data_IF_496790972314
#
_entry.id   IF_496790972314
#
_cell.length_a   1.000
_cell.length_b   1.000
_cell.length_c   1.000
_cell.angle_alpha   90.00
_cell.angle_beta   90.00
_cell.angle_gamma   90.00
#
_symmetry.space_group_name_H-M   'P 1'
#
loop_
_entity.id
_entity.type
_entity.pdbx_description
1 polymer ?
#
# COMPACT_ATOMS: atom_id res chain seq x y z
N UNK A 1 -13.63 -15.24 -7.33
CA UNK A 1 -12.33 -13.97 -7.64
C UNK A 1 -12.80 -12.85 -6.86
N UNK A 2 -12.78 -12.64 -5.50
CA UNK A 2 -13.24 -11.59 -5.04
C UNK A 2 -12.31 -9.95 -4.61
N UNK A 3 -12.24 -9.19 -5.40
CA UNK A 3 -11.56 -8.07 -5.09
C UNK A 3 -12.17 -7.22 -3.97
N UNK A 4 -11.12 -7.22 -2.72
CA UNK A 4 -11.08 -6.26 -1.72
C UNK A 4 -11.87 -4.67 -2.05
N UNK A 5 -12.74 -4.15 -1.46
CA UNK A 5 -13.53 -3.20 -1.61
C UNK A 5 -12.66 -1.80 -1.09
N UNK A 6 -11.07 -1.88 -1.09
CA UNK A 6 -10.26 -0.60 -0.66
C UNK A 6 -10.76 0.35 -1.83
N UNK A 7 -10.82 1.59 -1.26
CA UNK A 7 -11.12 2.67 -1.99
C UNK A 7 -9.81 3.40 -1.90
N UNK A 8 -9.44 2.91 -3.31
CA UNK A 8 -8.21 3.98 -3.83
C UNK A 8 -8.04 5.24 -3.36
N UNK A 9 -6.83 5.63 -2.78
CA UNK A 9 -6.45 6.81 -2.70
C UNK A 9 -5.19 7.75 -3.65
N UNK A 10 -4.93 8.35 -4.23
CA UNK A 10 -3.82 9.02 -4.74
C UNK A 10 -2.57 9.62 -3.92
N UNK A 11 -1.51 9.29 -4.19
CA UNK A 11 -0.29 10.03 -3.43
C UNK A 11 -0.77 11.61 -3.67
N UNK A 12 -0.07 12.32 -2.64
CA UNK A 12 -0.35 13.94 -2.95
C UNK A 12 1.16 14.74 -3.34
N UNK A 13 2.17 13.75 -3.18
CA UNK A 13 3.29 14.32 -3.25
C UNK A 13 4.42 13.46 -4.06
N UNK A 14 5.69 13.14 -4.44
CA UNK A 14 6.49 12.21 -5.46
C UNK A 14 7.03 10.96 -4.47
N UNK A 15 7.02 11.49 -3.15
CA UNK A 15 7.67 10.63 -2.12
C UNK A 15 6.67 10.26 -1.18
N UNK A 16 5.11 10.59 -1.06
CA UNK A 16 4.44 9.97 -0.05
C UNK A 16 3.86 8.57 -0.47
N UNK A 17 4.08 7.97 -1.70
CA UNK A 17 3.35 6.78 -1.80
C UNK A 17 3.02 5.64 -0.77
N UNK A 18 3.81 5.66 0.13
CA UNK A 18 4.17 4.43 1.46
C UNK A 18 2.55 5.23 2.47
N UNK A 19 2.68 6.59 2.79
CA UNK A 19 1.56 7.08 3.26
C UNK A 19 0.21 6.99 2.42
N UNK A 20 0.18 6.89 1.58
CA UNK A 20 -0.96 6.73 0.79
C UNK A 20 -1.57 5.32 0.56
N UNK A 21 -0.93 4.44 0.33
CA UNK A 21 -1.15 3.40 0.87
C UNK A 21 -1.57 2.55 2.23
N UNK A 22 -0.76 3.34 3.29
CA UNK A 22 -1.56 3.04 4.54
C UNK A 22 -2.66 3.84 4.79
N UNK A 23 -3.23 4.90 4.08
CA UNK A 23 -4.16 5.49 4.00
C UNK A 23 -5.08 4.64 3.71
N UNK A 24 -5.23 4.48 2.21
CA UNK A 24 -6.03 3.41 1.76
C UNK A 24 -6.82 2.05 2.85
N UNK A 25 -5.68 1.27 2.98
CA UNK A 25 -5.79 0.29 4.58
C UNK A 25 -5.89 0.92 5.39
N UNK A 26 -6.02 1.97 6.25
CA UNK A 26 -6.55 2.42 7.37
C UNK A 26 -7.87 2.66 7.43
N UNK A 27 -8.20 3.18 5.84
CA UNK A 27 -9.77 3.87 5.85
C UNK A 27 -10.53 2.49 5.56
N UNK A 28 -9.77 1.40 4.72
CA UNK A 28 -11.18 0.06 4.67
C UNK A 28 -10.84 -0.64 5.36
N UNK A 29 -9.90 -0.58 7.08
CA UNK A 29 -10.08 -1.14 8.17
C UNK A 29 -11.16 -0.30 9.28
N UNK A 30 -11.68 0.54 8.72
CA UNK A 30 -12.73 2.11 9.27
C UNK A 30 -11.90 2.95 10.35
N UNK A 31 -10.56 3.02 10.26
CA UNK A 31 -9.42 3.83 10.98
C UNK A 31 -9.77 5.40 10.63
N UNK A 32 -9.95 6.52 11.45
CA UNK A 32 -10.01 7.58 10.79
C UNK A 32 -8.50 7.95 11.49
N UNK A 33 -7.99 8.59 10.27
CA UNK A 33 -6.83 9.83 10.21
C UNK A 33 -6.70 10.80 9.47
N UNK A 34 -5.88 11.53 10.08
CA UNK A 34 -5.31 12.89 9.34
C UNK A 34 -4.33 12.59 8.33
N UNK A 35 -4.32 12.39 7.03
CA UNK A 35 -3.37 12.38 6.08
C UNK A 35 -1.97 13.52 6.66
N UNK A 36 -2.05 14.77 6.90
CA UNK A 36 -1.20 14.86 7.48
C UNK A 36 -0.05 14.47 8.55
N UNK A 37 -0.89 13.88 9.66
CA UNK A 37 -0.53 13.29 10.72
C UNK A 37 0.60 12.14 10.81
N UNK A 38 -0.63 11.04 9.49
CA UNK A 38 0.37 10.11 8.88
C UNK A 38 1.35 10.27 8.26
N UNK A 39 1.48 11.24 7.66
CA UNK A 39 2.57 12.12 6.72
C UNK A 39 3.73 11.88 8.36
N UNK A 40 3.30 12.51 9.35
CA UNK A 40 4.38 13.01 10.19
C UNK A 40 4.35 11.53 11.07
N UNK A 41 3.54 10.80 11.30
CA UNK A 41 3.98 9.13 11.98
C UNK A 41 4.80 8.34 11.02
N UNK A 42 4.59 8.65 9.81
CA UNK A 42 5.28 7.57 8.83
C UNK A 42 6.92 8.18 8.42
N UNK A 43 7.08 9.62 9.45
CA UNK A 43 7.97 10.20 9.19
C UNK A 43 9.00 10.47 7.40
N UNK A 44 7.54 10.64 6.77
CA UNK A 44 7.71 11.07 5.28
C UNK A 44 8.88 12.22 5.15
N UNK A 45 9.61 11.60 4.38
CA UNK A 45 10.72 13.00 3.71
C UNK A 45 10.40 13.26 2.28
N UNK A 46 11.29 13.99 1.62
CA UNK A 46 11.10 14.62 -0.06
C UNK A 46 11.42 13.66 -0.66
N UNK A 47 12.59 12.63 -0.11
CA UNK A 47 12.67 11.19 -0.86
C UNK A 47 12.48 9.95 -0.52
N UNK A 48 10.96 10.27 0.02
CA UNK A 48 10.41 9.26 0.75
C UNK A 48 10.62 8.22 2.12
N UNK A 49 10.36 7.48 2.19
CA UNK A 49 10.99 6.89 4.03
C UNK A 49 11.11 5.22 3.29
N UNK A 50 11.58 4.49 4.29
CA UNK A 50 11.93 3.01 4.39
C UNK A 50 10.58 2.46 4.66
N UNK A 51 10.26 1.80 4.17
CA UNK A 51 8.77 0.62 4.60
C UNK A 51 8.70 0.42 5.91
N UNK A 52 9.36 -0.35 6.94
CA UNK A 52 9.40 -0.40 8.00
C UNK A 52 9.15 0.84 8.48
N UNK A 53 8.49 2.26 7.93
CA UNK A 53 7.88 3.43 8.83
C UNK A 53 6.86 2.43 9.51
N UNK A 54 5.92 1.73 7.88
CA UNK A 54 4.61 1.08 8.72
C UNK A 54 4.85 0.76 10.19
N UNK A 55 5.60 0.32 10.64
CA UNK A 55 5.57 -0.17 11.92
C UNK A 55 4.81 0.81 12.96
N UNK A 56 5.38 2.18 12.65
CA UNK A 56 4.59 3.32 13.42
C UNK A 56 3.29 3.53 13.92
N UNK A 57 2.24 2.99 12.28
CA UNK A 57 0.95 2.79 12.31
C UNK A 57 0.59 1.65 13.99
N UNK A 58 1.40 1.25 14.34
CA UNK A 58 0.72 0.16 15.87
C UNK A 58 0.01 1.17 16.86
N UNK A 59 0.29 2.42 16.81
CA UNK A 59 0.00 3.63 17.78
C UNK A 59 -1.35 3.70 17.56
N UNK A 60 -1.91 3.70 16.08
CA UNK A 60 -3.49 4.10 15.91
C UNK A 60 -4.27 2.90 16.34
N UNK A 61 -3.53 1.69 16.88
CA UNK A 61 -4.11 0.42 17.10
C UNK A 61 -4.27 -0.79 16.48
N UNK A 62 -3.54 -0.62 14.83
CA UNK A 62 -3.38 -1.80 14.10
C UNK A 62 -2.25 -3.03 15.00
N UNK A 63 -2.48 -3.77 14.56
CA UNK A 63 -1.16 -5.04 14.01
C UNK A 63 -0.35 -4.56 12.79
N UNK A 64 0.78 -4.95 13.13
CA UNK A 64 1.81 -4.11 11.53
C UNK A 64 2.56 -5.27 11.54
N UNK A 65 2.49 -6.29 10.29
CA UNK A 65 3.74 -7.57 10.29
C UNK A 65 4.29 -6.45 8.68
N UNK A 66 5.41 -6.81 8.77
CA UNK A 66 6.46 -6.63 8.18
C UNK A 66 7.31 -7.76 7.55
N UNK A 67 7.29 -8.68 6.48
CA UNK A 67 8.48 -9.58 6.36
C UNK A 67 8.34 -10.22 4.07
N UNK A 68 9.17 -10.71 3.97
CA UNK A 68 8.89 -11.37 3.14
C UNK A 68 7.87 -12.09 2.74
N UNK A 69 7.25 -12.27 1.69
CA UNK A 69 6.33 -13.12 1.07
C UNK A 69 6.04 -13.89 -0.22
N UNK A 70 5.63 -15.17 -0.25
CA UNK A 70 5.47 -15.72 -1.79
C UNK A 70 4.02 -15.58 -1.70
N UNK A 71 3.51 -15.92 -2.98
CA UNK A 71 2.30 -15.80 -3.23
C UNK A 71 1.09 -16.45 -2.93
N UNK A 72 1.19 -17.23 -1.82
CA UNK A 72 0.13 -18.14 -1.42
C UNK A 72 0.36 -16.95 -0.13
N UNK A 73 1.16 -16.25 0.77
CA UNK A 73 0.54 -15.66 1.96
C UNK A 73 -0.08 -14.35 1.64
N UNK A 74 0.39 -13.45 0.17
CA UNK A 74 -0.62 -12.95 -0.35
C UNK A 74 -2.26 -13.49 -0.39
N UNK A 75 -2.42 -14.63 -1.37
CA UNK A 75 -3.93 -15.24 -1.29
C UNK A 75 -4.37 -15.58 0.29
N UNK A 76 -3.62 -15.92 0.94
CA UNK A 76 -4.11 -16.03 2.78
C UNK A 76 -4.86 -14.60 2.82
N UNK A 77 -3.78 -13.81 2.76
CA UNK A 77 -4.15 -12.55 3.31
C UNK A 77 -5.51 -11.81 2.74
N UNK A 78 -5.53 -11.97 1.43
CA UNK A 78 -6.54 -11.38 0.47
C UNK A 78 -7.89 -12.39 0.60
N UNK A 79 -7.68 -13.45 1.11
CA UNK A 79 -8.95 -14.41 1.56
C UNK A 79 -9.38 -14.23 2.65
N UNK A 80 -8.87 -13.47 3.62
CA UNK A 80 -9.08 -13.28 5.38
C UNK A 80 -9.14 -11.77 5.30
N UNK A 81 -9.43 -11.10 3.77
CA UNK A 81 -9.93 -9.60 3.81
C UNK A 81 -8.68 -8.89 4.29
N UNK A 82 -7.74 -9.11 4.23
CA UNK A 82 -6.73 -7.99 4.41
C UNK A 82 -5.42 -7.44 3.61
N UNK A 83 -6.00 -6.50 3.29
CA UNK A 83 -5.28 -6.04 2.00
C UNK A 83 -3.90 -5.78 2.28
N UNK A 84 -2.86 -6.88 1.85
CA UNK A 84 -1.53 -6.29 1.62
C UNK A 84 -0.80 -5.11 0.71
N UNK A 85 -0.05 -4.56 1.66
CA UNK A 85 0.94 -3.08 1.32
C UNK A 85 2.19 -3.98 0.58
N UNK A 86 2.32 -3.73 -0.95
CA UNK A 86 3.39 -4.08 -1.02
C UNK A 86 4.35 -3.08 -1.81
N UNK A 87 6.22 -3.77 -1.67
CA UNK A 87 7.02 -2.50 -1.72
C UNK A 87 7.52 -3.63 -3.43
N UNK A 88 7.22 -2.70 -4.31
CA UNK A 88 7.95 -3.10 -5.99
C UNK A 88 9.40 -2.37 -6.36
N UNK A 89 9.47 -2.95 -7.21
CA UNK A 89 10.25 -2.25 -8.12
C UNK A 89 9.53 -1.82 -9.42
N UNK A 90 9.47 -0.34 -9.53
CA UNK A 90 8.33 -0.22 -10.64
C UNK A 90 9.11 -0.45 -11.95
N UNK A 91 10.17 -0.97 -11.73
CA UNK A 91 10.75 -1.86 -13.56
C UNK A 91 9.78 -2.89 -13.63
N UNK A 92 9.61 -3.62 -12.76
CA UNK A 92 8.30 -4.64 -13.11
C UNK A 92 7.00 -4.32 -13.39
N UNK A 93 6.83 -2.73 -13.54
CA UNK A 93 5.65 -2.09 -13.60
C UNK A 93 5.56 -1.82 -15.14
N UNK A 94 4.60 -2.51 -15.72
CA UNK A 94 4.98 -2.10 -17.61
C UNK A 94 4.36 -1.11 -17.73
N UNK A 95 3.62 -0.07 -16.87
CA UNK A 95 3.60 1.14 -17.26
C UNK A 95 4.51 2.36 -16.66
N UNK A 96 4.99 2.08 -15.86
CA UNK A 96 6.09 3.00 -15.88
C UNK A 96 7.87 3.28 -16.53
N UNK A 97 8.05 4.37 -16.34
CA UNK A 97 9.11 4.69 -17.27
C UNK A 97 10.48 4.61 -16.15
N UNK A 98 10.29 4.46 -15.22
CA UNK A 98 11.66 5.05 -14.45
C UNK A 98 11.57 4.17 -13.66
N UNK A 99 13.29 3.27 -12.92
CA UNK A 99 13.44 2.48 -12.14
C UNK A 99 13.48 3.02 -10.85
N UNK A 100 12.63 2.60 -9.62
CA UNK A 100 12.29 3.18 -8.49
C UNK A 100 12.07 2.05 -7.43
N UNK A 101 11.74 2.38 -6.09
CA UNK A 101 11.28 1.67 -5.24
C UNK A 101 9.78 2.36 -4.92
N UNK A 102 8.78 1.22 -4.98
CA UNK A 102 7.68 2.18 -4.81
C UNK A 102 6.43 1.29 -3.74
N UNK A 103 5.29 1.96 -3.63
CA UNK A 103 4.36 0.95 -3.25
C UNK A 103 3.03 1.53 -3.21
N UNK A 104 2.26 0.05 -3.50
CA UNK A 104 1.06 -0.67 -3.96
C UNK A 104 0.02 -1.19 -2.86
N UNK A 105 -0.89 -1.09 -2.68
CA UNK A 105 -1.88 -2.27 -2.48
C UNK A 105 -2.25 -3.06 -3.29
N UNK A 106 -2.07 -4.23 -2.72
CA UNK A 106 -2.87 -5.65 -3.60
C UNK A 106 -4.26 -5.54 -3.06
N UNK A 107 -5.20 -5.70 -3.95
CA UNK A 107 -7.05 -5.62 -3.61
C UNK A 107 -7.12 -7.07 -4.23
N UNK A 108 -6.79 -7.67 -5.15
CA UNK A 108 -7.06 -9.10 -5.80
C UNK A 108 -5.61 -9.91 -6.24
N UNK A 109 -5.85 -11.18 -6.31
CA UNK A 109 -4.90 -11.83 -7.24
C UNK A 109 -5.71 -13.44 -7.66
N UNK A 110 -5.44 -13.46 -9.26
CA UNK A 110 -6.19 -14.44 -9.99
C UNK A 110 -5.02 -15.17 -10.34
N UNK A 111 -4.77 -16.10 -11.00
CA UNK A 111 -4.40 -17.06 -11.24
C UNK A 111 -3.03 -16.75 -12.30
N UNK A 112 -3.03 -15.38 -12.88
CA UNK A 112 -2.10 -14.93 -14.04
C UNK A 112 -2.03 -13.32 -13.30
N UNK A 113 -3.14 -12.85 -12.53
CA UNK A 113 -3.11 -11.23 -12.84
C UNK A 113 -3.59 -10.70 -11.40
N UNK A 114 -2.22 -9.71 -10.84
CA UNK A 114 -2.32 -8.85 -9.33
C UNK A 114 -3.04 -8.05 -9.72
N UNK A 115 -3.98 -7.45 -9.03
CA UNK A 115 -4.85 -6.62 -8.72
C UNK A 115 -4.29 -5.17 -7.93
N UNK A 116 -4.19 -4.03 -8.18
CA UNK A 116 -3.33 -3.08 -7.38
C UNK A 116 -3.97 -2.05 -7.56
N UNK A 117 -3.65 -1.41 -6.55
CA UNK A 117 -4.26 0.45 -5.85
C UNK A 117 -2.97 0.78 -6.00
N UNK A 118 -2.33 1.44 -7.06
CA UNK A 118 -1.11 2.20 -7.20
C UNK A 118 -1.17 3.76 -7.26
N UNK A 119 -0.93 3.72 -5.88
CA UNK A 119 -1.30 5.72 -5.66
C UNK A 119 -0.73 6.69 -6.51
N UNK A 120 0.60 6.32 -7.15
CA UNK A 120 1.28 6.89 -8.24
C UNK A 120 -0.58 7.40 -9.64
N UNK A 121 -1.11 6.78 -9.98
CA UNK A 121 -2.06 6.71 -10.61
C UNK A 121 -3.53 7.69 -10.01
N UNK A 122 -4.45 8.18 -11.13
CA UNK A 122 -5.48 9.09 -10.51
C UNK A 122 -6.39 7.86 -10.17
N UNK A 123 -6.68 6.47 -10.83
CA UNK A 123 -7.22 5.56 -10.87
C UNK A 123 -7.22 4.36 -10.55
N UNK A 124 -8.11 3.44 -10.04
CA UNK A 124 -7.40 1.75 -10.30
C UNK A 124 -7.43 1.52 -11.43
N UNK A 125 -5.87 0.64 -12.01
CA UNK A 125 -5.85 0.21 -12.61
C UNK A 125 -6.53 -1.44 -12.78
#
# INVERSE_FOLDING_TARGET
MHLLRVSHQRQRQPSDCLAACAAMVLAYNGIDYHYSQLLRLLRIQPHGTAFSALNALASLGVEVEIGRGARSDLEHHLDSGVPPILFVNTGMLSYWTSETGHAVVLIGLDNEVAHLHDPALDEPN
#
